data_IF_820728184815
#
_entry.id   IF_820728184815
#
_cell.length_a   1.000
_cell.length_b   1.000
_cell.length_c   1.000
_cell.angle_alpha   90.00
_cell.angle_beta   90.00
_cell.angle_gamma   90.00
#
_symmetry.space_group_name_H-M   'P 1'
#
loop_
_entity.id
_entity.type
_entity.pdbx_description
1 polymer ?
#
# COMPACT_ATOMS: atom_id res chain seq x y z
N UNK A 1 8.44 11.51 -3.81
CA UNK A 1 8.46 10.95 -2.32
C UNK A 1 7.00 10.60 -2.00
N UNK A 2 6.77 9.08 -2.31
CA UNK A 2 5.35 8.93 -2.28
C UNK A 2 4.56 8.85 -0.35
N UNK A 3 5.61 9.81 0.20
CA UNK A 3 4.74 10.37 1.24
C UNK A 3 4.62 9.43 2.72
N UNK A 4 5.25 8.13 2.56
CA UNK A 4 4.68 7.02 3.38
C UNK A 4 5.79 6.90 4.50
N UNK A 5 5.57 6.95 5.71
CA UNK A 5 6.62 6.66 6.81
C UNK A 5 7.28 5.55 7.03
N UNK A 6 6.64 4.16 6.28
CA UNK A 6 7.52 2.91 6.16
C UNK A 6 6.53 1.40 5.38
N UNK A 7 6.91 0.62 4.95
CA UNK A 7 6.49 -0.34 4.65
C UNK A 7 6.66 -1.47 5.70
N UNK A 8 6.00 -2.37 6.06
CA UNK A 8 6.64 -3.65 6.84
C UNK A 8 6.08 -5.22 5.83
N UNK A 9 7.62 -5.56 5.34
CA UNK A 9 6.81 -7.02 4.45
C UNK A 9 7.14 -7.92 5.68
N UNK A 10 5.82 -9.02 5.77
CA UNK A 10 5.79 -9.95 6.77
C UNK A 10 5.38 -11.61 5.96
N UNK A 11 5.69 -12.38 6.27
CA UNK A 11 5.33 -13.57 6.23
C UNK A 11 4.20 -13.91 5.12
N UNK A 12 2.55 -13.24 5.20
CA UNK A 12 1.38 -13.05 5.02
C UNK A 12 0.72 -12.24 4.51
N UNK A 13 1.62 -10.87 4.96
CA UNK A 13 1.08 -9.50 5.04
C UNK A 13 2.15 -8.39 4.63
N UNK A 14 1.82 -7.53 3.84
CA UNK A 14 1.98 -6.33 3.86
C UNK A 14 1.89 -5.46 4.39
N UNK A 15 2.53 -4.35 5.01
CA UNK A 15 2.19 -3.41 6.03
C UNK A 15 2.66 -1.94 5.81
N UNK A 16 1.54 -1.02 5.00
CA UNK A 16 2.09 0.61 4.45
C UNK A 16 1.58 1.31 5.95
N UNK A 17 2.69 1.83 6.71
CA UNK A 17 2.01 3.31 7.41
C UNK A 17 2.27 4.23 7.10
N UNK A 18 0.92 5.17 7.15
CA UNK A 18 0.69 6.02 6.59
C UNK A 18 1.40 6.78 7.58
N UNK A 19 1.25 8.52 7.34
CA UNK A 19 1.43 9.47 8.09
C UNK A 19 0.49 9.60 8.97
N UNK A 20 1.17 10.58 10.03
CA UNK A 20 0.31 11.27 11.24
C UNK A 20 -1.39 11.83 10.15
N UNK A 21 -2.16 11.74 11.07
CA UNK A 21 -3.49 12.01 10.54
C UNK A 21 -3.63 13.69 10.25
N UNK A 22 -2.25 14.48 11.02
CA UNK A 22 -2.58 16.02 10.78
C UNK A 22 -1.60 16.33 9.21
N UNK A 23 -1.27 15.30 8.73
CA UNK A 23 -0.46 15.32 7.38
C UNK A 23 -1.41 15.64 6.25
N UNK A 24 -1.69 16.86 6.11
CA UNK A 24 -2.85 17.10 5.22
C UNK A 24 -2.64 17.24 3.70
N UNK A 25 -1.13 17.64 3.53
CA UNK A 25 -0.47 17.42 2.29
C UNK A 25 -1.01 15.97 1.80
N UNK A 26 -0.27 14.95 2.09
CA UNK A 26 -0.42 13.45 1.58
C UNK A 26 -1.74 12.92 1.98
N UNK A 27 -2.86 13.27 2.41
CA UNK A 27 -4.26 13.03 2.52
C UNK A 27 -4.79 13.33 1.32
N UNK A 28 -4.48 15.28 1.03
CA UNK A 28 -4.91 15.67 -0.27
C UNK A 28 -4.27 15.82 -1.76
N UNK A 29 -3.16 14.54 -1.46
CA UNK A 29 -2.15 14.44 -2.53
C UNK A 29 -2.45 13.56 -3.21
N UNK A 30 -2.19 13.18 -4.54
CA UNK A 30 -2.30 12.37 -5.62
C UNK A 30 -2.29 10.92 -5.04
N UNK A 31 -1.13 10.25 -4.68
CA UNK A 31 -0.83 9.34 -4.17
C UNK A 31 -2.19 8.42 -3.21
N UNK A 32 -2.37 9.61 -2.15
CA UNK A 32 -3.48 9.03 -0.83
C UNK A 32 -4.53 8.58 -1.99
N UNK A 33 -4.70 9.88 -3.06
CA UNK A 33 -6.54 9.81 -3.66
C UNK A 33 -6.11 8.52 -4.77
N UNK A 34 -4.60 8.31 -5.21
CA UNK A 34 -5.16 7.27 -6.11
C UNK A 34 -5.08 6.12 -5.29
N UNK A 35 -4.45 5.64 -4.55
CA UNK A 35 -4.69 4.68 -3.26
C UNK A 35 -5.77 4.23 -3.28
N UNK A 36 -7.15 5.75 -2.90
CA UNK A 36 -8.40 5.43 -2.63
C UNK A 36 -8.77 4.96 -3.87
N UNK A 37 -8.58 5.55 -5.00
CA UNK A 37 -9.40 5.08 -6.12
C UNK A 37 -9.40 3.65 -6.33
N UNK A 38 -7.78 3.26 -6.20
CA UNK A 38 -7.34 1.61 -6.57
C UNK A 38 -7.65 0.77 -5.83
N UNK A 39 -8.20 1.24 -4.28
CA UNK A 39 -8.93 0.02 -3.49
C UNK A 39 -10.84 -0.03 -4.04
N UNK A 40 -11.54 0.99 -4.80
CA UNK A 40 -12.32 1.51 -5.17
C UNK A 40 -12.94 0.39 -6.19
N UNK A 41 -11.55 0.71 -6.94
CA UNK A 41 -11.80 0.09 -9.02
C UNK A 41 -11.62 -1.31 -8.61
N UNK A 42 -11.36 -2.44 -7.36
CA UNK A 42 -11.56 -3.72 -8.11
C UNK A 42 -9.17 -4.06 -8.07
N UNK A 43 -8.76 -2.86 -8.60
CA UNK A 43 -7.39 -3.77 -8.71
C UNK A 43 -6.41 -4.18 -7.50
N UNK A 44 -7.05 -3.47 -6.24
CA UNK A 44 -6.44 -4.24 -5.41
C UNK A 44 -7.33 -5.34 -4.79
N UNK A 45 -8.30 -5.84 -5.24
CA UNK A 45 -8.63 -6.76 -4.56
C UNK A 45 -8.16 -7.98 -3.85
N UNK A 46 -7.38 -8.39 -4.73
CA UNK A 46 -6.62 -9.75 -4.67
C UNK A 46 -5.41 -9.65 -3.49
N UNK A 47 -5.00 -8.67 -3.39
CA UNK A 47 -4.36 -8.20 -1.99
C UNK A 47 -5.49 -8.23 -0.43
N UNK A 48 -7.00 -7.82 -0.75
CA UNK A 48 -7.88 -8.23 0.22
C UNK A 48 -7.34 -6.77 1.35
N UNK A 49 -7.11 -5.96 0.86
CA UNK A 49 -6.82 -4.44 1.71
C UNK A 49 -7.64 -4.36 3.06
N UNK A 50 -7.21 -3.85 3.60
CA UNK A 50 -7.80 -3.74 4.89
C UNK A 50 -7.20 -1.98 5.67
N UNK A 51 -8.09 -1.42 6.09
CA UNK A 51 -7.61 -0.22 6.75
C UNK A 51 -7.29 -0.86 8.33
N UNK A 52 -6.52 -0.58 9.25
CA UNK A 52 -6.30 -0.60 10.60
C UNK A 52 -6.04 0.76 11.15
N UNK A 53 -6.74 1.05 12.41
CA UNK A 53 -6.62 2.28 13.10
C UNK A 53 -6.23 1.76 14.31
N UNK A 54 -4.91 1.63 14.59
CA UNK A 54 -4.33 1.75 16.19
C UNK A 54 -4.16 3.14 16.40
N UNK A 55 -2.88 3.46 16.69
CA UNK A 55 -2.07 5.07 17.08
C UNK A 55 -2.19 5.73 15.72
N UNK A 56 -1.49 5.20 14.67
CA UNK A 56 -1.80 5.46 13.09
C UNK A 56 -2.57 4.76 12.40
N UNK A 57 -2.90 5.53 11.15
CA UNK A 57 -3.37 4.22 10.01
C UNK A 57 -2.35 3.68 9.36
N UNK A 58 -2.99 2.47 9.34
CA UNK A 58 -1.85 1.89 8.51
C UNK A 58 -2.96 0.97 7.84
N UNK A 59 -2.47 0.32 6.28
CA UNK A 59 -3.35 -0.29 5.18
C UNK A 59 -2.60 -1.58 4.96
N UNK A 60 -3.17 -2.77 5.33
CA UNK A 60 -2.68 -4.12 5.52
C UNK A 60 -2.84 -4.89 4.09
N UNK A 61 -2.13 -5.14 3.56
CA UNK A 61 -2.29 -5.89 1.96
C UNK A 61 -1.88 -7.58 2.31
N UNK A 62 -2.88 -8.74 2.03
CA UNK A 62 -3.06 -9.51 2.22
C UNK A 62 -1.76 -9.89 1.03
N UNK A 63 -0.50 -11.13 0.75
CA UNK A 63 -0.22 -11.58 -0.41
C UNK A 63 -1.12 -12.21 -0.42
N UNK A 64 -1.30 -12.66 -2.11
CA UNK A 64 -2.10 -12.85 -2.70
C UNK A 64 -1.47 -14.35 -2.99
N UNK A 65 -2.65 -15.45 -3.08
CA UNK A 65 -2.19 -16.84 -2.89
C UNK A 65 -1.27 -17.19 -4.62
N UNK A 66 -0.47 -18.32 -4.21
CA UNK A 66 0.97 -19.01 -4.79
C UNK A 66 1.99 -17.80 -4.64
N UNK A 67 1.65 -16.68 -4.30
CA UNK A 67 2.67 -15.69 -4.20
C UNK A 67 4.23 -16.11 -3.64
N UNK A 68 5.44 -16.20 -4.12
CA UNK A 68 6.82 -16.29 -3.60
C UNK A 68 7.31 -15.13 -2.46
N UNK A 69 7.09 -15.75 -1.34
CA UNK A 69 7.98 -14.71 -0.07
C UNK A 69 9.10 -14.54 0.35
N UNK A 70 9.69 -14.97 -0.72
CA UNK A 70 11.33 -14.68 -0.75
C UNK A 70 11.52 -13.29 -0.74
N UNK A 71 12.11 -12.16 0.04
CA UNK A 71 12.34 -11.02 0.25
C UNK A 71 12.46 -9.94 -0.77
N UNK A 72 13.43 -10.79 -2.38
CA UNK A 72 13.58 -9.84 -2.85
C UNK A 72 12.03 -9.97 -4.05
N UNK A 73 11.77 -11.17 -4.22
CA UNK A 73 10.50 -10.96 -5.23
C UNK A 73 9.50 -10.21 -4.52
N UNK A 74 9.25 -10.17 -3.10
CA UNK A 74 7.99 -9.62 -2.58
C UNK A 74 8.53 -8.64 -2.42
N UNK A 75 9.66 -7.52 -2.44
CA UNK A 75 10.09 -6.24 -2.12
C UNK A 75 9.80 -6.29 -3.71
N UNK A 76 9.92 -6.67 -4.90
CA UNK A 76 9.64 -5.81 -6.19
C UNK A 76 8.11 -5.98 -6.72
N UNK A 77 7.38 -7.01 -6.12
CA UNK A 77 5.77 -7.21 -6.55
C UNK A 77 4.97 -5.94 -5.67
N UNK A 78 5.69 -5.13 -3.93
CA UNK A 78 5.11 -4.30 -3.35
C UNK A 78 5.85 -2.91 -4.13
N UNK A 79 7.13 -3.18 -4.62
CA UNK A 79 7.63 -1.56 -5.25
C UNK A 79 6.88 -1.68 -6.79
N UNK A 80 6.60 -2.49 -7.28
CA UNK A 80 5.64 -2.22 -8.48
C UNK A 80 4.12 -1.60 -8.67
N UNK A 81 3.86 -2.84 -7.00
CA UNK A 81 2.92 -1.66 -6.79
C UNK A 81 1.67 -0.71 -6.21
N UNK A 82 2.87 0.00 -5.90
CA UNK A 82 3.43 1.26 -5.25
C UNK A 82 3.38 2.67 -6.47
N UNK A 83 4.31 1.56 -7.32
CA UNK A 83 4.66 2.56 -8.93
C UNK A 83 3.20 2.79 -9.71
N UNK A 84 2.47 1.95 -9.65
CA UNK A 84 1.48 1.75 -9.88
C UNK A 84 0.30 2.88 -9.61
N UNK A 85 0.31 2.87 -8.31
CA UNK A 85 -0.55 3.92 -7.24
C UNK A 85 -0.26 5.00 -7.60
N UNK A 86 1.03 5.67 -7.68
CA UNK A 86 1.65 6.86 -8.31
C UNK A 86 1.25 7.27 -8.99
N UNK A 87 0.22 6.50 -10.18
CA UNK A 87 0.04 7.04 -11.08
C UNK A 87 1.10 6.82 -12.66
N UNK A 88 2.33 6.54 -12.31
CA UNK A 88 4.04 5.96 -13.34
C UNK A 88 3.61 4.35 -13.89
N UNK A 89 2.01 4.32 -13.92
CA UNK A 89 1.89 2.95 -14.12
C UNK A 89 1.46 2.31 -15.90
N UNK A 90 1.62 3.56 -16.84
CA UNK A 90 1.50 3.41 -18.29
C UNK A 90 3.14 3.44 -19.09
#
# INVERSE_FOLDING_TARGET
>A
SIGLERIDLQLSTATIFLPSNDDKEFYEGSFFNNLIAGLQDTSLIAYRPQFKHDKKMKLVFNHPEGVDIDPIPLMERYGKLLKQIEGNGK
#
